data_IF_240418766679
#
_entry.id   IF_240418766679
#
_cell.length_a   1.000
_cell.length_b   1.000
_cell.length_c   1.000
_cell.angle_alpha   90.00
_cell.angle_beta   90.00
_cell.angle_gamma   90.00
#
_symmetry.space_group_name_H-M   'P 1'
#
loop_
_entity.id
_entity.type
_entity.pdbx_description
1 polymer ?
#
# COMPACT_ATOMS: atom_id res chain seq x y z
N UNK A 1 -6.36 12.89 -9.24
CA UNK A 1 -5.87 13.89 -8.70
C UNK A 1 -4.80 13.76 -7.63
N UNK A 2 -3.72 14.21 -7.53
CA UNK A 2 -2.25 14.27 -6.90
C UNK A 2 -2.79 15.59 -6.02
N UNK A 3 -3.35 15.52 -4.66
CA UNK A 3 -2.63 16.59 -3.48
C UNK A 3 -1.09 16.56 -2.96
N UNK A 4 -0.60 17.59 -2.41
CA UNK A 4 0.67 17.60 -1.54
C UNK A 4 0.39 16.88 -0.20
N UNK A 5 -1.10 16.97 0.38
CA UNK A 5 -1.40 16.07 1.37
C UNK A 5 -2.94 15.61 1.38
N UNK A 6 -3.42 15.14 2.56
CA UNK A 6 -4.84 14.75 2.26
C UNK A 6 -6.00 15.38 2.90
N UNK A 7 -5.93 16.63 3.30
CA UNK A 7 -7.05 17.56 3.80
C UNK A 7 -7.47 18.34 2.59
N UNK A 8 -8.54 18.14 1.81
CA UNK A 8 -9.33 18.93 0.86
C UNK A 8 -9.67 20.53 1.19
N UNK A 9 -9.68 20.52 2.58
CA UNK A 9 -9.41 22.39 3.46
C UNK A 9 -8.16 22.80 2.69
N UNK A 10 -6.98 21.96 3.78
CA UNK A 10 -5.81 22.60 3.69
C UNK A 10 -4.77 22.34 2.63
N UNK A 11 -4.94 21.40 1.97
CA UNK A 11 -4.24 21.03 0.63
C UNK A 11 -4.47 21.16 -0.47
N UNK A 12 -3.63 21.29 -1.17
CA UNK A 12 -3.62 21.90 -2.71
C UNK A 12 -3.62 20.55 -4.16
N UNK A 13 -4.37 20.97 -4.93
CA UNK A 13 -4.15 20.25 -6.08
C UNK A 13 -2.67 20.47 -6.77
N UNK A 14 -1.93 19.32 -7.06
CA UNK A 14 -0.55 19.23 -7.39
C UNK A 14 -0.66 18.99 -8.84
N UNK A 15 -1.23 18.10 -9.19
CA UNK A 15 -1.82 17.34 -10.78
C UNK A 15 -3.05 16.91 -10.83
N UNK A 16 -3.36 17.92 -11.48
CA UNK A 16 -4.64 16.90 -12.15
C UNK A 16 -5.16 16.81 -14.07
N UNK A 17 -5.54 15.66 -14.32
CA UNK A 17 -5.93 14.97 -15.52
C UNK A 17 -7.79 15.10 -15.48
N UNK A 18 -8.04 15.22 -17.01
CA UNK A 18 -8.95 14.92 -17.37
C UNK A 18 -8.95 14.34 -18.71
N UNK A 19 -10.24 13.62 -18.76
CA UNK A 19 -10.40 12.22 -20.39
C UNK A 19 -12.05 12.87 -20.21
N UNK A 20 -12.04 13.44 -21.57
CA UNK A 20 -13.39 13.92 -22.37
C UNK A 20 -13.80 12.19 -23.08
N UNK A 21 -14.92 11.71 -22.77
CA UNK A 21 -15.36 10.89 -23.72
C UNK A 21 -17.08 11.08 -24.10
N UNK A 22 -17.04 10.36 -25.26
CA UNK A 22 -18.61 10.08 -25.42
C UNK A 22 -19.54 9.70 -24.53
N UNK A 23 -20.93 9.43 -24.90
CA UNK A 23 -21.69 9.04 -23.80
C UNK A 23 -21.79 7.07 -23.98
N UNK A 24 -20.65 6.67 -24.64
CA UNK A 24 -20.10 5.07 -24.27
C UNK A 24 -18.65 4.99 -23.59
N UNK A 25 -18.40 5.99 -23.10
CA UNK A 25 -17.06 6.02 -22.63
C UNK A 25 -15.84 5.88 -23.19
N UNK A 26 -16.00 6.17 -24.43
CA UNK A 26 -14.87 6.00 -25.35
C UNK A 26 -13.94 7.30 -25.26
N UNK A 27 -12.89 7.69 -25.37
CA UNK A 27 -12.23 8.83 -24.92
C UNK A 27 -11.72 9.76 -26.44
N UNK A 28 -12.68 10.99 -25.90
CA UNK A 28 -12.38 12.02 -26.92
C UNK A 28 -11.08 13.33 -27.12
N UNK A 29 -10.98 13.37 -25.98
CA UNK A 29 -10.04 14.41 -26.05
C UNK A 29 -9.47 13.91 -24.17
N UNK A 30 -7.86 14.20 -24.14
CA UNK A 30 -7.07 14.41 -23.10
C UNK A 30 -6.51 15.72 -22.68
N UNK A 31 -6.27 15.94 -21.50
CA UNK A 31 -5.53 16.80 -20.63
C UNK A 31 -4.82 16.58 -19.47
N UNK A 32 -3.77 17.19 -19.45
CA UNK A 32 -3.30 17.24 -17.69
C UNK A 32 -2.67 18.62 -17.69
N UNK A 33 -2.50 18.85 -16.03
CA UNK A 33 -1.27 19.63 -16.00
C UNK A 33 -1.06 19.24 -14.36
N UNK A 34 0.39 20.13 -14.31
CA UNK A 34 0.94 20.20 -12.87
C UNK A 34 0.40 21.38 -12.43
N UNK A 35 0.39 21.92 -11.19
CA UNK A 35 -0.23 22.79 -10.66
C UNK A 35 0.82 23.61 -9.32
N UNK A 36 0.90 24.59 -9.16
CA UNK A 36 1.77 25.36 -8.10
C UNK A 36 0.86 25.48 -7.28
N UNK A 37 1.15 24.70 -6.05
CA UNK A 37 0.11 25.08 -4.69
C UNK A 37 0.37 26.56 -4.16
N UNK A 38 1.14 27.23 -4.56
CA UNK A 38 1.35 28.74 -3.61
C UNK A 38 1.80 28.61 -2.44
N UNK A 39 2.96 26.84 -2.34
CA UNK A 39 3.44 26.91 -1.34
C UNK A 39 3.80 25.57 -1.14
N UNK A 40 4.30 24.95 -0.17
CA UNK A 40 5.57 24.06 -0.26
C UNK A 40 4.83 22.88 -0.47
N UNK A 41 5.54 21.88 -1.44
CA UNK A 41 4.66 20.12 -2.13
C UNK A 41 5.47 19.90 -1.18
N UNK A 42 4.35 19.17 -0.17
CA UNK A 42 4.29 18.21 1.15
C UNK A 42 4.22 16.70 0.14
N UNK A 43 4.86 15.67 0.98
CA UNK A 43 4.46 13.70 0.47
C UNK A 43 5.52 13.93 -0.99
N UNK A 44 6.43 14.23 -1.56
CA UNK A 44 6.98 13.99 -2.72
C UNK A 44 7.12 12.49 -2.99
N UNK A 45 8.05 11.72 -1.61
CA UNK A 45 7.75 10.21 -1.90
C UNK A 45 6.87 9.89 -2.36
N UNK A 46 5.51 10.02 -2.04
CA UNK A 46 4.61 9.98 -2.84
C UNK A 46 4.25 9.48 -4.01
N UNK A 47 3.85 10.81 -4.37
CA UNK A 47 3.78 11.37 -5.90
C UNK A 47 4.53 11.90 -6.86
N UNK A 48 6.15 11.62 -6.25
CA UNK A 48 7.20 11.64 -7.11
C UNK A 48 7.01 13.53 -7.45
N UNK A 49 6.35 14.18 -7.22
CA UNK A 49 6.33 15.43 -7.72
C UNK A 49 7.07 16.24 -6.78
N UNK A 50 8.06 17.41 -7.06
CA UNK A 50 8.88 18.28 -6.17
C UNK A 50 8.61 19.60 -5.88
N UNK A 51 8.83 20.20 -5.66
CA UNK A 51 8.77 21.56 -5.47
C UNK A 51 9.02 22.21 -6.97
N UNK A 52 10.07 22.00 -7.51
CA UNK A 52 11.17 22.48 -8.84
C UNK A 52 10.24 21.92 -9.84
N UNK A 53 9.85 21.14 -9.70
CA UNK A 53 8.59 20.46 -10.87
C UNK A 53 7.13 21.16 -10.96
N UNK A 54 6.73 22.12 -9.98
CA UNK A 54 5.24 22.82 -9.76
C UNK A 54 5.92 24.00 -9.85
N UNK A 55 6.93 24.95 -9.39
CA UNK A 55 7.57 25.97 -9.23
C UNK A 55 7.37 26.84 -10.68
N UNK A 56 7.06 26.80 -11.50
CA UNK A 56 7.04 27.25 -12.99
C UNK A 56 5.35 26.93 -13.27
N UNK A 57 4.73 25.92 -12.67
CA UNK A 57 3.27 25.52 -13.32
C UNK A 57 2.41 26.56 -13.08
N UNK A 58 1.20 26.89 -13.89
CA UNK A 58 0.15 27.74 -13.01
C UNK A 58 -0.32 26.97 -11.79
N UNK A 59 -0.80 28.27 -11.67
CA UNK A 59 -1.67 28.04 -10.26
C UNK A 59 -3.34 27.47 -10.66
N UNK A 60 -3.92 26.79 -9.11
CA UNK A 60 -5.33 25.85 -10.08
C UNK A 60 -6.20 27.63 -10.42
N UNK A 61 -6.27 28.85 -9.47
CA UNK A 61 -7.01 30.38 -10.07
C UNK A 61 -6.35 30.45 -11.49
N UNK A 62 -5.49 30.47 -12.04
CA UNK A 62 -5.08 30.34 -13.21
C UNK A 62 -5.81 29.68 -14.15
N UNK A 63 -5.92 28.51 -14.14
CA UNK A 63 -6.64 27.33 -14.65
C UNK A 63 -7.89 27.06 -14.38
N UNK A 64 -8.59 27.70 -13.67
CA UNK A 64 -10.32 27.62 -12.78
C UNK A 64 -10.98 28.02 -14.56
N UNK A 65 -10.93 29.23 -14.59
CA UNK A 65 -11.52 29.30 -16.11
C UNK A 65 -11.92 28.14 -17.25
N UNK A 66 -10.63 27.40 -17.38
CA UNK A 66 -10.42 26.38 -18.85
C UNK A 66 -10.78 25.07 -17.86
N UNK A 67 -10.98 24.78 -16.32
CA UNK A 67 -11.18 23.76 -16.23
C UNK A 67 -12.68 23.65 -16.11
N UNK A 68 -13.25 25.00 -15.69
CA UNK A 68 -14.71 25.09 -15.58
C UNK A 68 -15.33 25.32 -16.89
N UNK A 69 -14.67 25.30 -18.00
CA UNK A 69 -15.23 25.31 -19.35
C UNK A 69 -15.14 23.56 -19.97
N UNK A 70 -14.49 22.35 -19.56
CA UNK A 70 -14.02 21.71 -19.52
C UNK A 70 -15.34 20.61 -18.61
N UNK A 71 -15.87 20.93 -17.43
CA UNK A 71 -16.31 20.84 -16.71
C UNK A 71 -17.73 20.76 -17.03
N UNK A 72 -18.25 22.00 -18.17
CA UNK A 72 -19.86 22.76 -18.11
C UNK A 72 -20.14 21.50 -18.81
N UNK A 73 -21.67 21.45 -18.52
CA UNK A 73 -22.38 20.39 -19.83
C UNK A 73 -21.71 18.76 -19.39
N UNK A 74 -20.92 18.71 -18.96
CA UNK A 74 -20.08 17.14 -18.40
C UNK A 74 -20.75 16.34 -17.30
N UNK A 75 -20.98 15.34 -16.99
CA UNK A 75 -21.16 14.68 -15.72
C UNK A 75 -19.36 14.11 -15.31
N UNK A 76 -19.18 14.03 -14.23
CA UNK A 76 -17.60 13.34 -13.74
C UNK A 76 -17.71 12.30 -13.52
N UNK A 77 -16.91 11.08 -13.81
CA UNK A 77 -16.53 9.73 -13.14
C UNK A 77 -15.25 10.02 -12.59
N UNK A 78 -15.50 9.42 -11.71
CA UNK A 78 -14.01 9.15 -10.61
C UNK A 78 -14.08 8.15 -9.77
N UNK A 79 -12.86 8.02 -9.60
CA UNK A 79 -12.74 6.42 -9.01
C UNK A 79 -12.64 6.72 -7.33
N UNK A 80 -13.73 7.13 -6.83
CA UNK A 80 -13.36 7.20 -4.83
C UNK A 80 -14.06 8.91 -5.68
N UNK A 81 -15.24 9.19 -6.11
CA UNK A 81 -15.61 10.25 -6.34
C UNK A 81 -15.94 11.55 -5.50
N UNK A 82 -15.85 11.07 -3.81
CA UNK A 82 -16.21 12.00 -2.82
C UNK A 82 -14.79 13.20 -2.69
N UNK A 83 -13.70 12.09 -2.56
CA UNK A 83 -12.37 12.26 -2.52
C UNK A 83 -12.28 13.70 -3.60
N UNK A 84 -11.88 13.16 -4.89
CA UNK A 84 -11.59 14.06 -5.93
C UNK A 84 -12.44 15.43 -5.87
N UNK A 85 -13.83 14.94 -5.56
CA UNK A 85 -14.90 16.32 -6.03
C UNK A 85 -14.48 17.18 -5.00
N UNK A 86 -14.12 16.79 -3.95
CA UNK A 86 -14.14 17.70 -2.25
C UNK A 86 -12.56 18.75 -2.73
N UNK A 87 -11.55 18.09 -2.95
CA UNK A 87 -10.40 18.78 -3.88
C UNK A 87 -10.97 19.71 -4.89
N UNK A 88 -11.46 19.43 -5.91
CA UNK A 88 -11.65 20.41 -6.62
C UNK A 88 -12.90 21.76 -6.39
N UNK A 89 -13.86 21.06 -5.46
CA UNK A 89 -15.35 22.57 -4.90
C UNK A 89 -13.92 22.94 -4.08
N UNK A 90 -12.97 22.99 -3.24
CA UNK A 90 -11.89 23.91 -2.47
C UNK A 90 -11.17 24.81 -3.14
N UNK A 91 -10.90 24.35 -3.99
CA UNK A 91 -9.93 24.62 -5.19
C UNK A 91 -10.73 25.72 -5.86
N UNK A 92 -12.01 25.41 -6.51
CA UNK A 92 -12.76 26.33 -6.86
C UNK A 92 -12.82 27.56 -6.19
N UNK A 93 -13.56 26.96 -5.02
CA UNK A 93 -13.99 28.32 -3.56
C UNK A 93 -12.24 28.83 -3.40
N UNK A 94 -11.37 28.29 -3.43
CA UNK A 94 -10.07 29.46 -3.21
C UNK A 94 -10.17 30.27 -4.30
N UNK A 95 -10.56 29.49 -5.56
CA UNK A 95 -10.27 30.65 -6.72
C UNK A 95 -11.18 31.36 -7.04
N UNK A 96 -12.34 32.21 -5.94
CA UNK A 96 -13.54 33.17 -5.98
C UNK A 96 -14.61 32.10 -7.05
N UNK A 97 -14.66 31.28 -7.42
CA UNK A 97 -15.39 30.41 -7.95
C UNK A 97 -16.95 29.75 -7.46
N UNK A 98 -18.22 29.71 -7.50
CA UNK A 98 -19.22 29.47 -7.00
C UNK A 98 -19.05 27.37 -7.82
N UNK A 99 -19.10 26.33 -6.75
CA UNK A 99 -19.10 25.17 -7.86
C UNK A 99 -20.82 24.57 -7.72
N UNK A 100 -21.29 24.40 -8.94
CA UNK A 100 -22.44 23.90 -8.80
C UNK A 100 -22.55 22.82 -8.15
N UNK A 101 -23.55 21.86 -8.28
CA UNK A 101 -23.91 20.86 -7.91
C UNK A 101 -24.12 19.87 -9.30
N UNK A 102 -22.97 19.24 -9.21
CA UNK A 102 -22.73 18.59 -10.33
C UNK A 102 -22.66 17.45 -10.40
N UNK A 103 -23.76 16.78 -11.34
CA UNK A 103 -23.77 15.19 -11.33
C UNK A 103 -22.47 14.45 -11.91
N UNK A 104 -22.30 12.91 -10.83
CA UNK A 104 -20.90 12.74 -10.85
C UNK A 104 -21.87 10.89 -11.04
N UNK A 105 -20.59 10.02 -10.99
CA UNK A 105 -20.46 8.75 -10.90
C UNK A 105 -19.11 8.70 -10.72
N UNK A 106 -19.59 7.51 -8.78
CA UNK A 106 -18.74 6.81 -8.89
C UNK A 106 -18.21 5.57 -8.64
N UNK A 107 -16.91 5.45 -10.14
CA UNK A 107 -16.85 3.97 -10.13
C UNK A 107 -16.63 2.55 -9.44
N UNK A 108 -15.97 2.92 -8.24
CA UNK A 108 -15.87 2.58 -7.46
C UNK A 108 -17.26 1.86 -6.81
N UNK A 109 -18.29 2.98 -6.54
CA UNK A 109 -19.48 2.62 -5.98
C UNK A 109 -20.25 1.63 -6.50
N UNK A 110 -19.96 1.82 -8.23
CA UNK A 110 -20.89 1.28 -9.11
C UNK A 110 -20.22 0.16 -9.60
N UNK A 111 -18.69 -0.21 -9.28
CA UNK A 111 -17.97 -1.53 -9.29
C UNK A 111 -18.12 -2.43 -8.48
N UNK A 112 -19.01 -2.22 -6.70
CA UNK A 112 -19.27 -3.26 -6.03
C UNK A 112 -20.65 -4.02 -6.58
N UNK A 113 -21.63 -3.03 -7.74
CA UNK A 113 -22.68 -3.59 -7.97
C UNK A 113 -22.65 -4.56 -9.54
N UNK A 114 -21.40 -3.95 -9.83
CA UNK A 114 -21.32 -4.53 -11.45
C UNK A 114 -20.30 -5.62 -11.51
N UNK A 115 -19.26 -5.69 -10.24
CA UNK A 115 -18.07 -6.79 -10.28
C UNK A 115 -18.47 -7.24 -8.65
N UNK A 116 -19.23 -7.96 -8.15
CA UNK A 116 -19.29 -8.28 -7.03
C UNK A 116 -18.57 -9.30 -6.82
N UNK A 117 -18.04 -9.87 -7.38
CA UNK A 117 -17.01 -11.11 -6.58
C UNK A 117 -15.87 -10.84 -6.66
N UNK A 118 -15.39 -9.24 -6.99
CA UNK A 118 -14.00 -8.74 -6.15
C UNK A 118 -14.19 -8.68 -4.16
N UNK A 119 -13.44 -8.79 -3.44
CA UNK A 119 -13.18 -8.84 -2.44
C UNK A 119 -12.63 -7.56 -1.98
N UNK A 120 -12.17 -6.09 -3.19
CA UNK A 120 -11.94 -5.25 -3.01
C UNK A 120 -12.23 -4.35 -4.38
N UNK A 121 -12.16 -2.77 -4.15
CA UNK A 121 -12.65 -2.02 -5.49
C UNK A 121 -11.47 -1.20 -5.50
N UNK A 122 -10.11 -1.22 -5.60
CA UNK A 122 -9.38 -0.39 -5.41
C UNK A 122 -9.37 -0.44 -7.12
N UNK A 123 -8.73 1.06 -7.78
CA UNK A 123 -8.87 1.07 -9.26
C UNK A 123 -8.12 0.16 -9.94
N UNK A 124 -6.84 -0.46 -9.36
CA UNK A 124 -5.89 -1.64 -10.16
C UNK A 124 -7.20 -3.02 -10.14
N UNK A 125 -7.44 -3.32 -8.95
CA UNK A 125 -8.55 -4.52 -8.91
C UNK A 125 -9.36 -4.69 -9.79
N UNK A 126 -10.31 -3.06 -10.05
CA UNK A 126 -11.11 -3.15 -10.61
C UNK A 126 -10.89 -3.09 -11.99
N UNK A 127 -9.81 -2.53 -12.51
CA UNK A 127 -9.53 -2.86 -13.90
C UNK A 127 -8.73 -4.51 -14.49
N UNK A 128 -8.53 -4.71 -13.03
CA UNK A 128 -7.83 -6.55 -14.17
C UNK A 128 -8.84 -7.19 -13.95
N UNK A 129 -10.14 -6.96 -12.89
CA UNK A 129 -11.39 -8.02 -13.62
C UNK A 129 -12.11 -7.19 -14.19
N UNK A 130 -12.05 -6.01 -14.87
CA UNK A 130 -12.55 -5.79 -16.51
C UNK A 130 -11.65 -6.17 -17.40
N UNK A 131 -10.55 -7.21 -17.10
CA UNK A 131 -9.89 -7.49 -18.47
C UNK A 131 -8.44 -6.68 -18.69
N UNK A 132 -7.78 -5.76 -17.91
CA UNK A 132 -7.30 -4.70 -18.76
C UNK A 132 -5.90 -4.78 -17.55
N UNK A 133 -4.83 -4.27 -17.52
CA UNK A 133 -3.68 -3.36 -16.62
C UNK A 133 -4.04 -2.15 -16.04
N UNK A 134 -3.83 -1.91 -15.04
CA UNK A 134 -3.85 -0.41 -14.60
C UNK A 134 -2.21 0.29 -14.78
N UNK A 135 -1.91 0.85 -16.33
CA UNK A 135 -0.61 1.25 -16.63
C UNK A 135 -0.52 2.53 -15.96
N UNK A 136 1.00 2.95 -15.67
CA UNK A 136 1.22 4.11 -14.79
C UNK A 136 0.42 4.47 -13.92
N UNK A 137 0.10 3.98 -12.69
CA UNK A 137 0.04 3.98 -11.43
C UNK A 137 0.49 5.34 -11.04
N UNK A 138 0.06 6.17 -10.20
CA UNK A 138 -0.26 7.10 -9.50
C UNK A 138 0.49 8.15 -10.34
N UNK A 139 0.14 8.21 -11.80
CA UNK A 139 0.45 9.69 -12.43
C UNK A 139 -1.43 9.89 -13.02
N UNK A 140 -1.62 10.81 -12.40
CA UNK A 140 -2.99 11.68 -12.93
C UNK A 140 -3.99 11.30 -13.83
N UNK A 141 -2.98 11.32 -15.11
CA UNK A 141 -3.35 11.16 -16.42
C UNK A 141 -3.88 9.69 -16.62
N UNK A 142 -2.81 8.42 -15.79
CA UNK A 142 -2.83 6.89 -16.06
C UNK A 142 -4.02 6.95 -15.58
N UNK A 143 -4.11 6.98 -14.65
CA UNK A 143 -5.75 6.92 -13.73
C UNK A 143 -6.46 7.05 -13.65
N UNK A 144 -6.93 8.63 -14.70
CA UNK A 144 -8.24 9.02 -15.21
C UNK A 144 -8.19 8.45 -16.59
N UNK A 145 -7.42 7.51 -17.43
CA UNK A 145 -7.63 6.74 -18.42
C UNK A 145 -7.68 5.37 -18.15
N UNK A 146 -7.19 5.13 -16.96
CA UNK A 146 -7.93 3.40 -16.42
C UNK A 146 -9.89 3.59 -15.90
N UNK A 147 -9.96 4.91 -15.22
CA UNK A 147 -10.89 5.24 -14.83
C UNK A 147 -12.28 5.26 -15.87
N UNK A 148 -11.85 6.22 -16.84
CA UNK A 148 -12.61 5.78 -18.22
C UNK A 148 -12.47 4.80 -18.69
N UNK A 149 -11.14 3.74 -19.13
CA UNK A 149 -11.55 2.45 -19.58
C UNK A 149 -12.53 1.64 -18.47
N UNK A 150 -12.13 1.71 -17.76
CA UNK A 150 -13.17 1.05 -16.48
C UNK A 150 -14.34 1.31 -16.83
N UNK A 151 -14.85 2.48 -16.79
CA UNK A 151 -16.21 3.05 -17.19
C UNK A 151 -16.50 2.65 -18.35
N UNK A 152 -16.05 2.68 -19.82
CA UNK A 152 -16.18 2.32 -21.30
C UNK A 152 -17.03 0.72 -21.30
N UNK A 153 -16.24 -0.36 -20.26
CA UNK A 153 -16.37 -1.35 -19.75
C UNK A 153 -17.80 -1.45 -18.76
N UNK A 154 -18.20 -0.66 -18.04
CA UNK A 154 -19.28 -0.76 -17.11
C UNK A 154 -20.43 -0.37 -18.22
N UNK A 155 -19.80 1.04 -19.01
CA UNK A 155 -21.38 1.32 -19.59
C UNK A 155 -21.81 0.03 -20.96
N UNK A 156 -20.75 -0.81 -21.34
CA UNK A 156 -21.16 -2.16 -21.96
C UNK A 156 -21.55 -3.25 -21.96
N UNK A 157 -21.39 -2.97 -20.31
CA UNK A 157 -22.18 -4.59 -19.30
C UNK A 157 -23.92 -4.21 -19.19
N UNK A 158 -24.70 -5.25 -19.55
CA UNK A 158 -26.40 -5.34 -20.05
C UNK A 158 -26.80 -3.80 -19.05
N UNK A 159 -27.94 -3.52 -19.92
CA UNK A 159 -28.65 -2.10 -19.31
C UNK A 159 -29.65 -2.66 -18.01
N UNK A 160 -29.61 -3.96 -18.01
CA UNK A 160 -30.55 -4.25 -16.64
C UNK A 160 -29.91 -4.34 -15.12
N UNK A 161 -28.93 -3.69 -15.21
CA UNK A 161 -28.55 -3.58 -13.77
C UNK A 161 -28.86 -1.79 -13.49
N UNK A 162 -29.29 -1.53 -12.20
CA UNK A 162 -30.55 -0.05 -11.87
C UNK A 162 -28.87 0.85 -11.88
N UNK A 163 -27.64 0.53 -11.83
CA UNK A 163 -26.59 1.25 -11.62
C UNK A 163 -25.94 1.73 -13.12
N UNK A 164 -26.47 1.28 -14.07
CA UNK A 164 -25.95 1.48 -15.59
C UNK A 164 -26.77 2.41 -16.14
N UNK A 165 -28.58 2.15 -15.80
CA UNK A 165 -29.19 3.53 -16.21
C UNK A 165 -29.10 4.82 -15.48
N UNK A 166 -28.64 4.95 -14.35
CA UNK A 166 -28.41 6.10 -13.56
C UNK A 166 -27.02 6.83 -14.35
N UNK A 167 -26.20 5.84 -15.19
CA UNK A 167 -25.25 6.24 -15.60
C UNK A 167 -25.87 7.15 -17.35
N UNK A 168 -26.38 6.83 -17.62
CA UNK A 168 -27.21 7.21 -19.04
C UNK A 168 -28.14 8.45 -18.53
N UNK A 169 -28.20 8.86 -17.48
CA UNK A 169 -28.95 10.19 -17.19
C UNK A 169 -28.04 11.25 -17.19
N UNK A 170 -26.90 10.67 -16.57
CA UNK A 170 -26.30 12.02 -15.89
C UNK A 170 -25.97 13.04 -17.42
N UNK A 171 -25.27 12.55 -18.18
CA UNK A 171 -25.00 13.71 -19.71
C UNK A 171 -26.36 14.79 -19.14
N UNK A 172 -27.55 14.43 -19.40
CA UNK A 172 -28.48 15.47 -19.35
C UNK A 172 -28.79 15.68 -18.48
N UNK A 173 -28.44 15.32 -17.26
CA UNK A 173 -28.88 16.00 -15.95
C UNK A 173 -27.51 17.24 -16.01
N UNK A 174 -26.32 16.91 -16.43
CA UNK A 174 -25.13 17.87 -16.61
C UNK A 174 -25.31 18.93 -17.51
N UNK A 175 -26.44 18.67 -18.61
CA UNK A 175 -26.25 19.94 -19.47
C UNK A 175 -26.93 21.18 -19.09
N UNK A 176 -27.96 20.64 -17.84
CA UNK A 176 -28.99 21.92 -17.29
C UNK A 176 -28.10 22.11 -16.24
N UNK A 177 -26.72 22.04 -15.67
CA UNK A 177 -25.76 22.87 -14.77
C UNK A 177 -25.34 23.86 -15.76
N UNK A 178 -25.89 25.32 -14.89
CA UNK A 178 -25.10 26.51 -15.37
C UNK A 178 -24.00 26.71 -14.52
N UNK A 179 -22.93 26.27 -15.33
CA UNK A 179 -21.53 26.78 -14.49
C UNK A 179 -21.29 27.92 -14.99
N UNK A 180 -20.65 28.81 -13.71
CA UNK A 180 -19.96 30.14 -13.78
C UNK A 180 -18.88 30.06 -14.62
N UNK A 181 -19.06 31.34 -15.23
CA UNK A 181 -18.56 31.74 -16.85
C UNK A 181 -17.50 32.79 -16.05
N UNK A 182 -17.30 33.36 -14.43
CA UNK A 182 -16.30 34.07 -14.39
C UNK A 182 -16.62 33.62 -12.50
N UNK A 183 -15.29 33.91 -12.27
CA UNK A 183 -15.24 34.06 -10.20
C UNK A 183 -16.57 35.14 -9.71
N UNK A 184 -17.44 34.76 -8.91
CA UNK A 184 -18.33 35.21 -8.22
C UNK A 184 -17.51 36.15 -7.09
N UNK A 185 -16.40 35.83 -6.67
CA UNK A 185 -15.81 36.87 -5.63
C UNK A 185 -14.10 36.64 -6.04
N UNK A 186 -13.46 37.59 -5.13
CA UNK A 186 -11.62 37.96 -5.58
C UNK A 186 -11.44 36.26 -5.04
N UNK A 187 -10.40 35.87 -5.46
CA UNK A 187 -9.41 34.82 -5.04
C UNK A 187 -8.78 34.95 -3.13
N UNK A 188 -9.54 33.59 -2.84
CA UNK A 188 -8.59 33.84 -1.64
C UNK A 188 -7.05 33.06 -1.42
N UNK A 189 -6.17 34.46 -0.93
CA UNK A 189 -5.29 34.57 -0.31
C UNK A 189 -5.27 33.10 0.73
N UNK A 190 -4.17 32.21 0.07
CA UNK A 190 -3.82 31.31 1.11
C UNK A 190 -3.40 31.92 2.43
N UNK A 191 -3.47 31.27 3.36
CA UNK A 191 -2.65 32.47 4.69
C UNK A 191 -1.21 31.92 4.89
N UNK A 192 -0.33 32.44 4.47
CA UNK A 192 1.01 32.47 4.85
C UNK A 192 1.45 31.19 4.99
N UNK A 193 1.39 30.10 4.75
CA UNK A 193 2.01 28.98 5.99
C UNK A 193 3.92 29.35 6.13
N UNK A 194 3.33 29.51 7.32
CA UNK A 194 4.89 30.27 8.48
C UNK A 194 5.40 28.92 7.72
N UNK A 195 6.66 28.91 6.81
CA UNK A 195 7.27 28.44 6.89
C UNK A 195 8.35 27.40 8.22
N UNK A 196 7.56 26.22 7.82
CA UNK A 196 8.30 25.52 8.76
C UNK A 196 10.10 25.66 8.76
N UNK A 197 10.33 25.46 9.94
CA UNK A 197 12.22 26.30 10.23
C UNK A 197 12.64 24.97 9.62
N UNK A 198 13.37 25.09 8.18
CA UNK A 198 14.30 24.09 7.48
C UNK A 198 14.60 23.03 8.67
N UNK A 199 14.37 21.51 8.15
CA UNK A 199 14.91 20.74 9.07
C UNK A 199 16.37 21.06 8.92
N UNK A 200 17.59 21.28 10.05
CA UNK A 200 19.10 21.42 9.33
C UNK A 200 19.48 20.74 8.45
N UNK A 201 19.93 20.94 7.23
CA UNK A 201 20.24 19.93 6.59
C UNK A 201 21.65 19.19 6.92
N UNK A 202 21.37 18.28 7.77
CA UNK A 202 21.81 17.25 7.32
C UNK A 202 22.77 17.00 6.84
N UNK A 203 24.29 17.40 6.90
CA UNK A 203 25.28 16.91 5.41
C UNK A 203 25.29 15.54 5.93
N UNK A 204 24.70 14.63 4.73
CA UNK A 204 24.61 13.19 4.12
C UNK A 204 26.46 13.23 3.75
N UNK A 205 26.86 12.34 5.52
CA UNK A 205 27.84 12.23 5.63
C UNK A 205 27.58 10.15 4.53
N UNK A 206 28.05 10.39 3.41
CA UNK A 206 28.36 8.94 2.49
C UNK A 206 28.61 8.06 3.45
N UNK A 207 27.61 7.49 4.28
CA UNK A 207 27.07 5.81 4.98
C UNK A 207 26.73 5.06 4.18
N UNK A 208 27.13 4.03 3.75
CA UNK A 208 26.78 2.43 3.35
C UNK A 208 25.14 3.14 2.96
N UNK A 209 24.40 2.44 2.21
CA UNK A 209 23.20 2.25 1.62
C UNK A 209 22.02 1.75 2.30
N UNK A 210 21.67 2.51 3.67
CA UNK A 210 20.85 1.55 4.28
C UNK A 210 19.51 0.83 3.58
N UNK A 211 18.79 0.12 3.72
CA UNK A 211 18.28 -0.59 3.48
C UNK A 211 16.82 0.47 3.67
N UNK A 212 16.30 0.79 2.54
CA UNK A 212 15.02 1.79 2.65
C UNK A 212 13.63 1.34 3.74
N UNK A 213 13.10 2.16 4.86
CA UNK A 213 12.16 1.97 5.70
C UNK A 213 11.26 1.17 5.36
N UNK A 214 10.98 0.17 6.76
CA UNK A 214 10.46 -1.29 6.17
C UNK A 214 8.75 -0.53 5.73
N UNK A 215 8.28 0.74 6.77
CA UNK A 215 7.17 1.07 6.18
C UNK A 215 7.16 1.74 4.58
N UNK A 216 8.12 1.93 4.10
CA UNK A 216 8.08 2.62 2.83
C UNK A 216 7.86 0.83 1.43
N UNK A 217 7.80 0.12 2.19
CA UNK A 217 7.96 -0.93 1.29
C UNK A 217 6.36 -1.69 1.07
N UNK A 218 5.58 -1.23 2.27
CA UNK A 218 4.41 -1.89 2.15
C UNK A 218 3.26 -0.77 1.35
N UNK A 219 2.56 -1.18 0.48
CA UNK A 219 1.76 -1.09 -0.49
C UNK A 219 0.49 -1.06 -0.03
N UNK A 220 -0.09 0.14 -0.14
CA UNK A 220 -1.93 0.62 0.09
C UNK A 220 -2.77 -0.77 0.28
N UNK A 221 -2.38 -1.65 -1.22
CA UNK A 221 -2.64 -3.24 -1.41
C UNK A 221 -2.29 -4.09 -0.09
N UNK A 222 -1.32 -4.14 -0.09
CA UNK A 222 -1.35 -5.09 1.16
C UNK A 222 -1.81 -5.24 2.46
N UNK A 223 -2.20 -3.34 2.98
CA UNK A 223 -2.89 -3.26 3.78
C UNK A 223 -4.06 -3.63 3.80
N UNK A 224 -4.72 -3.45 2.77
CA UNK A 224 -5.93 -3.71 2.60
C UNK A 224 -6.22 -4.82 2.71
N UNK A 225 -5.65 -5.80 2.08
CA UNK A 225 -5.75 -7.39 2.34
C UNK A 225 -6.34 -7.79 3.80
N UNK A 226 -5.80 -7.12 4.35
CA UNK A 226 -6.58 -6.93 6.14
C UNK A 226 -7.39 -6.24 6.50
N UNK A 227 -8.17 -5.48 5.20
CA UNK A 227 -9.20 -4.16 6.00
C UNK A 227 -10.35 -5.40 5.02
N UNK A 228 -11.75 -4.66 5.97
CA UNK A 228 -13.01 -5.50 5.53
C UNK A 228 -13.87 -4.31 4.96
N UNK A 229 -13.20 -3.59 5.14
CA UNK A 229 -14.60 -1.87 4.41
C UNK A 229 -13.34 -1.39 3.29
N UNK A 230 -13.61 -1.21 2.08
CA UNK A 230 -13.82 -0.97 0.61
C UNK A 230 -13.03 0.70 0.40
N UNK A 231 -14.32 1.55 2.04
CA UNK A 231 -13.86 3.06 1.98
C UNK A 231 -12.42 3.09 2.76
N UNK A 232 -12.14 2.07 2.83
CA UNK A 232 -10.64 2.35 3.88
C UNK A 232 -9.30 2.78 2.62
N UNK A 233 -9.48 2.81 1.45
CA UNK A 233 -8.18 2.70 0.74
C UNK A 233 -7.76 3.91 0.83
N UNK A 234 -8.05 5.27 0.74
CA UNK A 234 -7.52 6.91 0.62
C UNK A 234 -7.12 6.64 1.96
N UNK A 235 -7.51 6.40 3.03
CA UNK A 235 -7.28 6.06 4.18
C UNK A 235 -6.04 5.38 4.86
N UNK A 236 -5.63 4.58 4.44
CA UNK A 236 -4.93 3.70 4.31
C UNK A 236 -3.58 4.51 3.62
N UNK A 237 -3.84 4.47 2.20
CA UNK A 237 -3.11 5.39 2.00
C UNK A 237 -2.60 6.94 2.65
N UNK A 238 -3.20 7.33 2.96
CA UNK A 238 -2.92 8.28 3.86
C UNK A 238 -2.22 8.35 4.83
N UNK A 239 -2.54 7.57 5.62
CA UNK A 239 -2.14 6.53 6.85
C UNK A 239 -0.20 6.35 6.65
N UNK A 240 -0.48 5.38 5.51
CA UNK A 240 0.86 4.95 5.15
C UNK A 240 1.94 5.80 4.93
N UNK A 241 1.45 7.37 4.01
CA UNK A 241 2.07 8.38 3.83
C UNK A 241 2.63 9.28 5.19
N UNK A 242 1.66 9.32 5.76
CA UNK A 242 1.84 10.18 7.75
C UNK A 242 2.79 9.16 8.09
N UNK A 243 2.91 8.05 8.06
CA UNK A 243 3.56 7.17 9.20
C UNK A 243 4.96 7.08 8.11
N UNK A 244 5.38 7.59 7.31
CA UNK A 244 6.79 7.25 6.42
C UNK A 244 8.19 7.65 6.77
N UNK A 245 8.13 8.97 7.68
CA UNK A 245 9.16 9.74 8.22
C UNK A 245 8.69 8.82 9.81
N UNK A 246 8.35 8.48 10.09
CA UNK A 246 8.25 7.66 11.69
C UNK A 246 7.36 8.78 12.03
N UNK A 247 6.88 9.90 12.23
CA UNK A 247 6.53 11.27 13.26
C UNK A 247 4.86 11.21 12.47
N UNK A 248 4.35 11.69 13.24
CA UNK A 248 2.70 11.84 13.21
C UNK A 248 2.35 13.86 13.25
N UNK A 249 2.65 14.17 12.21
CA UNK A 249 2.31 15.88 12.83
C UNK A 249 0.60 16.16 13.12
N UNK A 250 0.63 17.10 14.26
CA UNK A 250 -0.85 17.81 13.70
C UNK A 250 -1.75 17.99 12.97
N UNK A 251 -1.38 18.58 11.76
CA UNK A 251 -1.94 19.28 10.77
C UNK A 251 -1.97 17.06 10.06
N UNK A 252 -1.06 16.07 9.67
CA UNK A 252 -1.61 14.86 9.73
C UNK A 252 -2.20 14.01 10.35
N UNK A 253 -2.69 13.96 11.81
CA UNK A 253 -3.83 13.60 13.08
C UNK A 253 -4.66 14.05 12.13
N UNK A 254 -5.05 15.57 11.89
CA UNK A 254 -6.00 16.52 11.52
C UNK A 254 -6.87 15.93 9.90
N UNK A 255 -6.04 15.33 9.00
CA UNK A 255 -5.91 15.09 8.33
C UNK A 255 -7.08 13.58 8.14
N UNK A 256 -6.60 12.96 8.85
CA UNK A 256 -6.46 11.48 8.98
C UNK A 256 -7.96 11.32 9.71
N UNK A 257 -8.29 12.29 10.68
CA UNK A 257 -9.88 12.35 11.29
C UNK A 257 -10.82 12.91 9.84
N UNK A 258 -10.38 13.81 9.49
CA UNK A 258 -11.39 14.34 8.10
C UNK A 258 -11.55 13.35 7.14
N UNK A 259 -10.33 12.38 6.67
CA UNK A 259 -10.62 11.25 6.06
C UNK A 259 -11.48 10.10 6.22
N UNK A 260 -11.13 9.85 8.01
CA UNK A 260 -12.20 8.99 8.87
C UNK A 260 -13.51 9.42 8.57
N UNK A 261 -13.63 10.71 8.57
CA UNK A 261 -15.68 11.13 8.38
C UNK A 261 -15.75 11.16 7.03
N UNK A 262 -15.27 11.56 6.18
CA UNK A 262 -15.40 11.48 4.47
C UNK A 262 -15.56 10.09 3.96
N UNK A 263 -14.85 9.00 4.53
CA UNK A 263 -15.04 7.96 4.23
C UNK A 263 -16.00 7.53 5.27
N UNK A 264 -16.61 8.02 6.13
CA UNK A 264 -18.00 7.13 7.00
C UNK A 264 -16.84 6.26 7.45
N UNK A 265 -15.87 6.13 7.70
CA UNK A 265 -14.93 4.87 8.80
C UNK A 265 -15.51 4.95 10.13
N UNK A 266 -15.96 3.95 10.92
CA UNK A 266 -15.95 3.70 12.27
C UNK A 266 -14.99 4.29 13.26
N UNK A 267 -14.69 4.10 14.68
CA UNK A 267 -13.30 3.85 15.22
C UNK A 267 -13.05 2.76 15.05
N UNK A 268 -13.86 1.81 14.83
CA UNK A 268 -13.59 0.18 15.23
C UNK A 268 -13.03 -0.08 13.57
N UNK A 269 -13.23 0.19 12.41
CA UNK A 269 -12.76 0.33 11.16
C UNK A 269 -11.59 1.08 11.05
N UNK A 270 -10.89 1.84 11.88
CA UNK A 270 -9.69 2.75 12.06
C UNK A 270 -8.54 1.97 12.38
N UNK A 271 -9.59 1.09 13.98
CA UNK A 271 -8.72 0.54 14.19
C UNK A 271 -8.03 -1.01 13.85
N UNK A 272 -9.13 -1.50 13.14
CA UNK A 272 -9.28 -2.58 12.07
C UNK A 272 -7.93 -2.26 11.05
N UNK A 273 -7.99 -1.04 10.54
CA UNK A 273 -7.03 -0.45 9.73
C UNK A 273 -5.84 -0.23 10.49
N UNK A 274 -5.69 0.38 11.38
CA UNK A 274 -4.26 0.46 12.50
C UNK A 274 -3.26 -1.01 12.61
N UNK A 275 -4.35 -1.82 12.92
CA UNK A 275 -4.06 -3.16 12.79
C UNK A 275 -3.69 -4.11 11.45
N UNK A 276 -4.07 -3.75 10.42
CA UNK A 276 -3.90 -4.32 9.34
C UNK A 276 -2.32 -3.70 8.50
N UNK A 277 -2.34 -2.65 9.41
CA UNK A 277 -0.93 -1.69 9.07
C UNK A 277 0.27 -2.53 9.50
N UNK A 278 0.09 -2.94 11.38
CA UNK A 278 0.90 -3.55 12.13
C UNK A 278 1.02 -4.73 11.24
N UNK A 279 0.01 -5.94 10.67
CA UNK A 279 0.14 -6.67 10.36
C UNK A 279 1.08 -7.12 9.06
N UNK A 280 0.71 -6.06 8.37
CA UNK A 280 1.44 -5.75 6.91
C UNK A 280 3.22 -5.78 7.44
N UNK A 281 3.18 -4.76 8.03
CA UNK A 281 4.73 -4.57 8.54
C UNK A 281 5.68 -5.97 8.94
N UNK A 282 4.75 -6.94 9.76
CA UNK A 282 5.03 -7.71 10.22
C UNK A 282 5.10 -8.54 9.29
N UNK A 283 4.46 -9.11 8.24
CA UNK A 283 4.40 -10.07 7.12
C UNK A 283 5.80 -9.29 6.03
N UNK A 284 6.17 -7.92 6.03
CA UNK A 284 6.91 -7.60 5.09
C UNK A 284 8.24 -7.89 6.18
N UNK A 285 8.62 -8.16 7.54
CA UNK A 285 9.53 -8.42 8.30
C UNK A 285 9.83 -9.88 8.29
N UNK A 286 8.69 -10.18 8.77
CA UNK A 286 9.44 -12.28 8.47
C UNK A 286 9.74 -12.76 7.05
N UNK A 287 9.92 -11.57 6.06
CA UNK A 287 9.92 -12.21 4.61
C UNK A 287 11.53 -12.70 4.28
N UNK A 288 12.07 -12.35 5.04
CA UNK A 288 13.65 -12.46 4.86
C UNK A 288 14.41 -13.26 6.15
N UNK A 289 13.53 -13.89 6.51
CA UNK A 289 14.32 -14.24 8.35
C UNK A 289 14.99 -13.37 8.64
N UNK A 290 16.02 -12.34 8.47
CA UNK A 290 16.35 -11.45 9.35
C UNK A 290 15.78 -10.22 9.79
N UNK A 291 15.49 -10.70 10.95
CA UNK A 291 14.68 -9.38 11.48
C UNK A 291 16.06 -8.37 12.74
N UNK A 292 16.31 -7.26 11.79
CA UNK A 292 17.26 -6.64 12.30
C UNK A 292 16.99 -5.70 13.90
N UNK A 293 18.44 -5.20 14.46
CA UNK A 293 17.45 -4.18 15.21
C UNK A 293 16.68 -3.27 14.97
N UNK A 294 17.27 -2.65 14.12
CA UNK A 294 16.94 -1.55 13.27
C UNK A 294 15.60 -1.63 12.66
N UNK A 295 15.13 -2.70 11.94
CA UNK A 295 13.31 -3.06 11.90
C UNK A 295 12.84 -2.76 12.82
N UNK A 296 13.35 -3.60 14.19
CA UNK A 296 12.53 -3.75 15.46
C UNK A 296 12.23 -2.32 15.86
N UNK A 297 13.22 -1.52 16.01
CA UNK A 297 12.97 -0.23 16.39
C UNK A 297 12.36 0.45 15.87
N UNK A 298 11.77 0.45 14.44
CA UNK A 298 10.95 1.24 13.50
C UNK A 298 9.53 0.66 13.17
N UNK A 299 9.26 -0.81 14.13
CA UNK A 299 7.98 -1.34 13.88
C UNK A 299 7.46 -0.91 14.93
N UNK A 300 8.96 -1.06 16.42
CA UNK A 300 8.17 -0.36 17.53
C UNK A 300 7.94 1.26 17.46
N UNK A 301 8.74 2.13 16.43
CA UNK A 301 8.07 3.60 16.47
C UNK A 301 6.55 3.46 16.09
N UNK A 302 6.49 2.75 14.81
CA UNK A 302 4.81 2.48 13.66
C UNK A 302 3.82 2.36 14.67
N UNK A 303 4.03 1.34 15.38
CA UNK A 303 2.98 0.60 16.39
C UNK A 303 2.44 1.82 17.57
N UNK A 304 3.97 2.66 18.18
CA UNK A 304 3.31 3.17 18.98
C UNK A 304 2.28 4.70 18.39
N UNK A 305 3.19 5.33 16.98
CA UNK A 305 2.14 6.40 16.06
C UNK A 305 0.89 5.70 16.00
N UNK A 306 0.47 4.54 15.65
CA UNK A 306 -0.61 3.92 15.51
C UNK A 306 -1.56 3.86 16.98
N UNK A 307 -0.91 4.17 18.11
CA UNK A 307 -2.01 3.69 19.44
C UNK A 307 -1.84 2.12 19.98
N UNK A 308 -1.04 1.29 19.32
CA UNK A 308 -0.69 -0.11 19.23
C UNK A 308 -0.11 -0.25 20.21
N UNK A 309 -0.41 -1.39 21.65
CA UNK A 309 0.26 -1.36 22.77
C UNK A 309 1.08 -2.46 22.13
N UNK A 310 3.01 -2.10 22.92
CA UNK A 310 3.90 -3.25 21.85
C UNK A 310 3.54 -4.45 22.34
N UNK A 311 2.94 -5.00 23.52
CA UNK A 311 2.35 -6.54 23.81
C UNK A 311 1.52 -7.38 22.63
N UNK A 312 1.09 -6.58 21.63
CA UNK A 312 0.32 -6.97 20.39
C UNK A 312 1.62 -7.52 19.50
N UNK A 313 2.47 -6.55 19.57
CA UNK A 313 3.49 -6.98 18.40
C UNK A 313 4.15 -8.35 18.04
N UNK A 314 4.20 -9.45 19.33
CA UNK A 314 4.66 -10.32 19.13
C UNK A 314 3.15 -11.20 18.42
N UNK A 315 2.08 -11.08 18.41
CA UNK A 315 1.06 -11.48 18.45
C UNK A 315 1.06 -11.09 16.18
N UNK A 316 1.27 -10.19 16.34
CA UNK A 316 1.11 -9.77 14.93
C UNK A 316 2.74 -10.42 13.94
N UNK A 317 3.68 -10.10 14.60
CA UNK A 317 4.64 -11.01 14.17
C UNK A 317 4.62 -13.24 14.28
N UNK A 318 3.91 -13.59 15.07
CA UNK A 318 3.64 -15.07 15.21
C UNK A 318 3.19 -15.18 14.05
N UNK A 319 1.19 -14.37 14.07
CA UNK A 319 0.55 -14.80 12.89
C UNK A 319 1.38 -14.70 11.53
N UNK A 320 1.94 -13.23 11.35
CA UNK A 320 2.80 -13.53 9.86
C UNK A 320 3.47 -14.63 9.55
N UNK A 321 4.53 -15.08 10.69
CA UNK A 321 4.84 -16.43 10.11
C UNK A 321 4.23 -17.01 10.38
N UNK A 322 3.22 -17.37 10.39
CA UNK A 322 2.28 -18.89 10.61
C UNK A 322 1.59 -18.22 9.06
N UNK A 323 1.13 -17.30 8.29
CA UNK A 323 0.81 -17.62 7.58
C UNK A 323 2.05 -17.45 6.12
N UNK A 324 3.08 -17.08 6.72
CA UNK A 324 4.73 -17.06 5.48
C UNK A 324 5.09 -19.01 5.47
N UNK A 325 4.23 -19.35 6.85
CA UNK A 325 5.19 -21.17 7.17
C UNK A 325 3.55 -21.69 6.34
N UNK A 326 2.66 -21.82 6.18
CA UNK A 326 1.10 -21.56 5.64
C UNK A 326 1.55 -21.97 4.06
N UNK A 327 1.88 -20.83 3.33
CA UNK A 327 2.43 -20.05 1.90
C UNK A 327 3.76 -20.98 1.25
N UNK A 328 4.78 -21.44 2.19
CA UNK A 328 5.85 -22.20 1.86
C UNK A 328 5.71 -23.52 1.84
N UNK A 329 4.52 -24.08 2.33
CA UNK A 329 3.76 -25.46 2.65
C UNK A 329 3.17 -25.93 0.98
N UNK A 330 2.63 -24.98 0.64
CA UNK A 330 1.69 -25.28 -0.68
C UNK A 330 2.30 -25.46 -1.46
N UNK A 331 2.32 -26.83 -2.44
CA UNK A 331 2.75 -27.60 -3.09
C UNK A 331 3.86 -28.36 -3.23
N UNK A 332 4.34 -28.38 -2.02
CA UNK A 332 5.42 -29.29 -1.01
C UNK A 332 5.50 -30.87 -1.98
N UNK A 333 6.53 -31.66 -2.38
CA UNK A 333 5.90 -32.86 -3.05
C UNK A 333 5.55 -33.87 -1.58
N UNK A 334 4.95 -34.98 -1.68
CA UNK A 334 4.96 -36.08 -0.50
C UNK A 334 5.92 -37.01 -0.73
N UNK A 335 6.93 -37.33 0.69
CA UNK A 335 8.07 -38.09 0.60
C UNK A 335 7.80 -39.22 -0.29
N UNK A 336 8.96 -39.53 -0.58
CA UNK A 336 8.86 -40.83 -1.63
C UNK A 336 8.89 -42.39 -0.86
N UNK A 337 8.43 -43.02 -1.99
CA UNK A 337 7.72 -44.10 -1.15
C UNK A 337 9.10 -45.24 -0.29
N UNK A 338 10.29 -44.66 -0.68
CA UNK A 338 11.39 -45.33 -0.54
C UNK A 338 12.25 -44.19 0.25
N UNK A 339 11.56 -43.80 1.19
CA UNK A 339 11.78 -42.64 2.47
C UNK A 339 13.37 -43.75 3.15
N UNK A 340 13.98 -43.35 3.80
CA UNK A 340 14.81 -43.83 4.57
C UNK A 340 15.44 -42.74 5.46
N UNK A 341 15.44 -41.96 5.25
CA UNK A 341 16.63 -40.91 6.43
C UNK A 341 16.13 -40.76 6.92
N UNK A 342 15.26 -41.22 7.69
CA UNK A 342 14.53 -40.85 9.34
C UNK A 342 13.01 -39.83 9.27
N UNK A 343 13.14 -39.26 10.57
CA UNK A 343 12.23 -38.02 10.59
C UNK A 343 12.22 -37.13 9.89
N UNK A 344 11.04 -36.25 8.34
CA UNK A 344 11.55 -35.16 7.81
C UNK A 344 11.69 -34.24 8.14
N UNK A 345 11.99 -32.75 8.13
CA UNK A 345 12.58 -31.70 7.88
C UNK A 345 10.87 -31.01 7.62
N UNK A 346 10.40 -30.00 8.51
CA UNK A 346 9.38 -29.04 8.18
C UNK A 346 9.11 -27.95 7.90
N UNK A 347 8.94 -27.21 7.24
CA UNK A 347 9.18 -26.20 7.10
C UNK A 347 8.63 -24.65 8.80
N UNK A 348 9.06 -23.93 9.14
CA UNK A 348 9.09 -23.43 10.48
C UNK A 348 10.22 -24.18 11.20
N UNK A 349 10.75 -25.46 10.73
CA UNK A 349 12.04 -26.33 11.94
C UNK A 349 13.40 -25.20 12.16
N UNK A 350 13.78 -25.80 13.58
CA UNK A 350 14.70 -24.83 13.45
C UNK A 350 16.16 -25.88 13.96
N UNK A 351 17.05 -25.26 13.12
CA UNK A 351 18.18 -26.22 12.98
C UNK A 351 19.48 -25.44 13.25
N UNK A 352 21.12 -26.33 13.68
CA UNK A 352 21.97 -25.40 14.13
C UNK A 352 23.19 -25.96 13.09
N UNK A 353 23.51 -25.55 12.81
CA UNK A 353 25.18 -25.44 12.22
C UNK A 353 26.77 -25.80 12.93
N UNK A 354 27.31 -26.84 12.88
CA UNK A 354 29.15 -26.49 13.81
C UNK A 354 29.56 -27.60 13.32
N UNK A 355 30.80 -26.81 12.57
CA UNK A 355 32.16 -27.78 11.79
C UNK A 355 31.85 -27.95 10.81
N UNK A 356 30.54 -27.07 9.70
CA UNK A 356 30.35 -27.12 8.49
C UNK A 356 31.38 -25.94 7.91
N UNK A 357 32.23 -26.15 6.56
CA UNK A 357 32.70 -25.59 5.87
C UNK A 357 32.06 -24.03 5.34
N UNK A 358 32.90 -22.96 5.16
CA UNK A 358 31.64 -21.70 5.31
C UNK A 358 31.26 -21.73 3.92
N UNK A 359 31.62 -22.13 2.34
CA UNK A 359 31.09 -21.69 1.66
C UNK A 359 30.06 -23.41 1.59
N UNK A 360 29.81 -24.65 1.86
CA UNK A 360 28.81 -25.22 2.04
C UNK A 360 28.19 -24.97 2.88
N UNK A 361 28.02 -24.10 3.93
CA UNK A 361 27.20 -23.33 4.94
C UNK A 361 26.28 -22.40 4.47
N UNK A 362 27.40 -21.11 3.60
CA UNK A 362 26.53 -20.30 2.90
C UNK A 362 25.45 -20.55 2.07
N UNK A 363 25.59 -21.86 1.65
CA UNK A 363 24.73 -22.37 0.29
C UNK A 363 23.22 -22.68 0.85
N UNK A 364 23.75 -23.41 2.05
CA UNK A 364 22.65 -24.30 2.84
C UNK A 364 22.01 -23.68 3.73
N UNK A 365 22.67 -22.42 4.05
CA UNK A 365 21.60 -20.92 4.87
C UNK A 365 20.91 -20.43 3.90
N UNK A 366 21.09 -20.50 2.44
CA UNK A 366 20.21 -19.86 1.69
C UNK A 366 19.05 -20.65 0.86
N UNK A 367 19.68 -21.75 1.15
CA UNK A 367 18.60 -22.95 0.83
C UNK A 367 17.07 -23.47 1.96
N UNK A 368 18.24 -23.14 3.22
CA UNK A 368 17.29 -22.98 4.49
C UNK A 368 16.08 -21.84 4.59
N UNK A 369 16.62 -21.14 4.12
CA UNK A 369 16.05 -19.36 3.77
C UNK A 369 14.64 -19.46 3.25
N UNK A 370 14.90 -20.48 1.90
CA UNK A 370 13.57 -20.37 0.85
C UNK A 370 12.82 -21.76 1.21
N UNK A 371 13.61 -22.38 2.35
CA UNK A 371 12.32 -23.50 2.42
C UNK A 371 11.67 -23.50 4.22
N UNK A 372 11.90 -22.13 4.61
CA UNK A 372 11.39 -21.51 5.77
C UNK A 372 11.53 -22.55 6.72
N UNK A 373 12.94 -22.42 6.93
CA UNK A 373 13.73 -23.50 8.12
C UNK A 373 14.51 -22.28 8.65
N UNK A 374 14.21 -22.46 10.50
CA UNK A 374 15.11 -21.20 10.73
C UNK A 374 16.67 -21.98 11.24
N UNK A 375 17.53 -20.81 11.19
CA UNK A 375 19.27 -21.04 11.49
C UNK A 375 19.30 -20.54 13.14
N UNK A 376 19.02 -21.65 14.34
CA UNK A 376 19.26 -20.88 15.26
C UNK A 376 21.32 -20.91 15.66
N UNK A 377 21.47 -20.27 16.44
CA UNK A 377 23.33 -19.16 16.36
C UNK A 377 23.36 -20.87 17.75
N UNK A 378 22.52 -21.22 18.68
CA UNK A 378 22.73 -22.42 19.38
C UNK A 378 21.86 -23.51 19.47
N UNK A 379 21.84 -24.35 20.17
CA UNK A 379 21.09 -25.47 20.78
C UNK A 379 20.35 -25.24 21.79
N UNK A 380 19.22 -26.28 21.57
CA UNK A 380 18.18 -25.28 22.77
C UNK A 380 16.70 -27.13 22.36
N UNK A 381 16.24 -26.74 23.11
CA UNK A 381 15.27 -27.71 23.28
C UNK A 381 13.69 -27.31 21.72
N UNK A 382 13.80 -26.62 21.36
CA UNK A 382 13.44 -25.62 19.81
C UNK A 382 13.69 -26.84 18.83
N UNK A 383 15.24 -26.95 18.72
CA UNK A 383 16.06 -27.36 17.75
C UNK A 383 15.87 -28.72 17.29
N UNK A 384 15.33 -28.94 16.05
CA UNK A 384 15.26 -30.57 15.88
C UNK A 384 16.38 -31.31 15.29
N UNK A 385 17.58 -30.50 14.43
CA UNK A 385 18.50 -30.77 13.76
C UNK A 385 19.80 -30.02 14.37
N UNK A 386 20.82 -30.77 14.66
CA UNK A 386 22.42 -30.22 14.48
C UNK A 386 22.65 -30.47 13.29
N UNK A 387 23.14 -29.94 12.47
CA UNK A 387 24.08 -30.41 11.41
C UNK A 387 25.53 -30.17 11.73
N UNK A 388 26.38 -31.37 11.34
CA UNK A 388 27.97 -31.37 11.09
C UNK A 388 28.63 -31.93 10.58
N UNK A 389 29.83 -32.04 9.85
CA UNK A 389 30.63 -33.01 9.38
C UNK A 389 31.60 -33.71 10.42
N UNK A 390 31.58 -33.55 11.66
CA UNK A 390 31.91 -34.18 13.06
C UNK A 390 33.42 -33.82 13.34
N UNK A 391 33.94 -33.03 11.91
CA UNK A 391 35.79 -32.42 12.09
C UNK A 391 35.51 -31.54 13.68
N UNK A 392 34.51 -31.55 14.24
CA UNK A 392 34.45 -30.22 15.23
C UNK A 392 33.79 -30.64 16.72
N UNK A 393 34.38 -31.07 17.75
CA UNK A 393 33.60 -31.39 19.17
C UNK A 393 33.63 -29.94 20.24
N UNK A 394 32.10 -29.54 20.50
CA UNK A 394 32.24 -28.19 21.18
C UNK A 394 30.73 -28.47 21.75
N UNK A 395 30.73 -27.17 22.64
CA UNK A 395 29.50 -26.86 23.38
C UNK A 395 27.89 -27.03 22.81
N UNK A 396 28.00 -26.68 21.36
CA UNK A 396 26.62 -27.19 20.76
C UNK A 396 26.68 -28.75 20.33
N UNK A 397 27.45 -29.49 20.26
CA UNK A 397 27.40 -31.06 20.37
C UNK A 397 27.15 -31.47 21.35
N UNK A 398 27.61 -31.61 22.05
CA UNK A 398 27.75 -31.59 23.71
C UNK A 398 26.16 -31.33 23.75
N UNK A 399 25.69 -30.41 23.83
CA UNK A 399 24.08 -29.77 24.35
C UNK A 399 23.53 -30.39 23.44
N UNK A 400 23.51 -30.92 22.12
CA UNK A 400 22.38 -31.63 21.13
C UNK A 400 22.45 -32.70 21.80
N UNK A 401 23.63 -33.73 22.25
CA UNK A 401 24.08 -35.08 23.15
C UNK A 401 22.47 -34.94 24.32
N UNK A 402 23.19 -34.19 24.93
CA UNK A 402 22.19 -33.65 26.16
C UNK A 402 20.68 -33.73 25.96
N UNK A 403 20.49 -32.76 24.98
CA UNK A 403 18.87 -32.69 24.93
C UNK A 403 18.41 -33.71 23.97
N UNK A 404 18.93 -34.90 23.14
CA UNK A 404 18.39 -36.19 22.46
C UNK A 404 18.37 -34.98 21.09
N UNK A 405 19.00 -33.88 20.39
CA UNK A 405 18.54 -33.74 19.41
C UNK A 405 19.31 -34.52 18.06
N UNK A 406 18.49 -34.68 17.05
CA UNK A 406 19.18 -35.21 16.22
C UNK A 406 20.08 -34.68 15.50
N UNK A 407 21.13 -35.48 15.36
CA UNK A 407 22.88 -35.01 15.10
C UNK A 407 22.92 -35.89 13.27
N UNK A 408 23.25 -34.96 12.18
CA UNK A 408 23.10 -35.34 11.11
C UNK A 408 24.00 -34.50 9.69
N UNK A 409 24.62 -35.70 9.30
CA UNK A 409 25.55 -34.88 8.16
C UNK A 409 25.04 -33.97 7.55
N UNK A 410 25.96 -32.89 6.78
CA UNK A 410 25.60 -32.03 5.63
C UNK A 410 24.91 -32.85 4.38
N UNK A 411 25.37 -34.11 3.78
CA UNK A 411 24.99 -34.67 3.04
C UNK A 411 22.87 -35.21 2.97
N UNK A 412 22.65 -35.73 4.73
CA UNK A 412 21.91 -35.73 4.90
C UNK A 412 20.98 -34.95 5.13
N UNK A 413 21.39 -34.18 5.59
CA UNK A 413 20.62 -32.10 5.71
C UNK A 413 20.41 -31.92 4.20
N UNK A 414 21.16 -32.23 3.35
CA UNK A 414 20.72 -31.45 1.66
C UNK A 414 19.49 -32.72 1.62
N UNK A 415 19.64 -33.57 1.61
CA UNK A 415 18.59 -34.60 1.08
C UNK A 415 16.75 -34.22 1.98
N UNK A 416 17.36 -33.97 3.26
CA UNK A 416 16.23 -33.67 4.42
C UNK A 416 15.26 -32.17 3.40
N UNK A 417 16.39 -31.11 3.36
CA UNK A 417 16.07 -30.50 2.59
C UNK A 417 15.03 -30.01 0.80
N UNK A 418 15.45 -31.51 0.25
CA UNK A 418 14.51 -31.64 -1.03
C UNK A 418 13.50 -32.08 -0.52
N UNK A 419 13.15 -32.76 0.36
CA UNK A 419 11.80 -33.55 0.91
C UNK A 419 11.61 -32.63 2.14
N UNK A 420 11.38 -31.57 2.10
CA UNK A 420 10.91 -30.51 2.95
C UNK A 420 9.11 -31.17 3.08
N UNK A 421 8.75 -30.85 4.19
CA UNK A 421 7.24 -31.17 4.70
C UNK A 421 6.84 -29.90 4.88
N UNK A 422 5.63 -30.05 4.96
CA UNK A 422 4.57 -29.27 5.32
C UNK A 422 4.62 -28.49 6.87
N UNK A 423 3.96 -27.23 7.17
CA UNK A 423 4.38 -26.84 8.62
C UNK A 423 3.15 -27.48 9.56
N UNK A 424 3.98 -28.19 10.45
CA UNK A 424 3.35 -28.60 11.29
C UNK A 424 2.79 -27.69 12.64
N UNK A 425 1.55 -26.74 12.31
CA UNK A 425 1.13 -26.25 13.41
C UNK A 425 0.99 -26.56 15.14
#
# INVERSE_FOLDING_TARGET
MKPPAFSPKNDRILELALVRTDHFGRPLAEWSSRMNPEGPVGATHIHGITDDDVRNAPTFAHLAPFIASQLAGHALACHNAKFDLAFLQNEFRRAGWDWPQTPHLCTLQASRSLLPQLHRYTLEACCHAAGFAHVDQHNALGDARATTRLLQTMLALDSKSKSVHQFHRLPNEARRVQWPTLPSRSPQRTPERKSLPKPPIRKQNSRKTEAAPLISQISASSVLEHVSNDNAANYVEVLLLALADHELTESESQALVELQQMSQLSDEEVTEIHHAVAASLADNAVADDIFSKHERAEIKTVLMLLGIPEKLATRFFREAQQRRYVTLSQGLPPLPDDWNVGEPLHVGDNVVFTGVDDALRSQLENQLKKAGVYLASGVSKKTVMLVTDGSFSGKKLDKATELGTRIVTPAEFEKLLTWIQPFEG
#
